data_IF_310610808933
#
_entry.id   IF_310610808933
#
_cell.length_a   1.000
_cell.length_b   1.000
_cell.length_c   1.000
_cell.angle_alpha   90.00
_cell.angle_beta   90.00
_cell.angle_gamma   90.00
#
_symmetry.space_group_name_H-M   'P 1'
#
loop_
_entity.id
_entity.type
_entity.pdbx_description
1 polymer ?
#
# COMPACT_ATOMS: atom_id res chain seq x y z
N UNK A 1 20.90 -19.98 -14.15
CA UNK A 1 21.90 -18.60 -14.19
C UNK A 1 22.54 -18.12 -13.06
N UNK A 2 23.45 -17.18 -13.06
CA UNK A 2 23.62 -16.75 -11.99
C UNK A 2 24.34 -15.05 -12.65
N UNK A 3 23.75 -13.89 -11.82
CA UNK A 3 24.28 -12.49 -11.85
C UNK A 3 24.85 -12.17 -10.62
N UNK A 4 26.37 -11.09 -10.56
CA UNK A 4 26.81 -10.75 -9.48
C UNK A 4 26.20 -9.23 -9.18
N UNK A 5 25.33 -9.07 -8.19
CA UNK A 5 25.71 -7.62 -7.29
C UNK A 5 26.51 -7.36 -6.23
N UNK A 6 28.02 -6.71 -6.82
CA UNK A 6 28.88 -7.03 -6.34
C UNK A 6 29.70 -7.64 -5.59
N UNK A 7 29.78 -8.49 -4.60
CA UNK A 7 30.04 -9.39 -3.53
C UNK A 7 28.87 -10.93 -3.36
N UNK A 8 27.74 -10.33 -3.99
CA UNK A 8 26.36 -10.90 -3.84
C UNK A 8 26.24 -11.86 -5.19
N UNK A 9 26.08 -12.89 -5.41
CA UNK A 9 25.49 -13.89 -6.45
C UNK A 9 24.22 -13.98 -6.32
N UNK A 10 23.51 -13.71 -7.28
CA UNK A 10 22.17 -13.83 -7.24
C UNK A 10 21.77 -15.10 -8.82
N UNK A 11 21.04 -16.19 -7.72
CA UNK A 11 21.22 -17.42 -8.56
C UNK A 11 19.24 -17.64 -9.26
N UNK A 12 19.63 -18.28 -10.40
CA UNK A 12 17.95 -17.68 -10.99
C UNK A 12 17.50 -19.18 -11.33
N UNK A 13 16.54 -19.58 -12.04
CA UNK A 13 16.41 -20.82 -12.51
C UNK A 13 15.61 -19.96 -13.71
N UNK A 14 15.33 -21.15 -15.37
CA UNK A 14 14.95 -20.30 -16.54
C UNK A 14 14.14 -19.45 -16.49
N UNK A 15 13.40 -20.14 -15.59
CA UNK A 15 11.83 -19.24 -15.85
C UNK A 15 12.09 -17.49 -14.84
N UNK A 16 12.85 -17.71 -13.82
CA UNK A 16 13.37 -16.28 -13.52
C UNK A 16 14.32 -15.56 -14.20
N UNK A 17 15.13 -16.13 -14.57
CA UNK A 17 15.95 -15.45 -15.72
C UNK A 17 15.08 -14.37 -16.73
N UNK A 18 14.24 -14.81 -17.49
CA UNK A 18 12.95 -14.52 -18.20
C UNK A 18 12.29 -13.16 -17.28
N UNK A 19 11.60 -13.23 -15.78
CA UNK A 19 11.05 -12.40 -15.29
C UNK A 19 12.31 -11.43 -15.11
N UNK A 20 12.74 -11.69 -14.58
CA UNK A 20 14.16 -10.65 -14.09
C UNK A 20 14.46 -10.08 -15.30
N UNK A 21 14.47 -10.58 -16.97
CA UNK A 21 14.91 -9.73 -17.83
C UNK A 21 13.30 -8.77 -18.54
N UNK A 22 12.65 -9.07 -18.13
CA UNK A 22 11.13 -8.58 -18.57
C UNK A 22 11.23 -7.15 -17.32
N UNK A 23 11.72 -7.35 -16.65
CA UNK A 23 11.61 -5.97 -15.50
C UNK A 23 12.83 -5.40 -15.46
N UNK A 24 13.38 -5.21 -16.14
CA UNK A 24 14.72 -4.22 -16.91
C UNK A 24 15.17 -3.13 -16.96
N UNK A 25 14.14 -2.31 -15.91
CA UNK A 25 14.21 -0.73 -15.97
C UNK A 25 15.14 -0.58 -15.18
N UNK A 26 15.86 0.62 -14.74
CA UNK A 26 17.24 0.86 -14.10
C UNK A 26 16.23 0.96 -12.49
N UNK A 27 15.40 1.27 -12.43
CA UNK A 27 14.80 1.46 -10.92
C UNK A 27 14.14 0.14 -10.04
N UNK A 28 13.80 -1.27 -11.24
CA UNK A 28 13.71 -2.09 -10.88
C UNK A 28 15.24 -3.05 -10.78
N UNK A 29 16.47 -2.96 -11.42
CA UNK A 29 17.56 -3.74 -10.76
C UNK A 29 18.37 -2.81 -9.28
N UNK A 30 18.03 -1.83 -9.32
CA UNK A 30 18.37 -0.56 -7.74
C UNK A 30 17.37 -1.49 -7.19
N UNK A 31 16.40 -1.68 -6.84
CA UNK A 31 15.34 -2.53 -5.99
C UNK A 31 15.78 -3.67 -5.68
N UNK A 32 16.14 -4.58 -6.59
CA UNK A 32 17.12 -6.25 -6.80
C UNK A 32 17.85 -5.94 -5.80
N UNK A 33 18.87 -5.29 -6.43
CA UNK A 33 20.39 -4.62 -5.81
C UNK A 33 19.68 -4.35 -4.13
N UNK A 34 19.23 -3.64 -3.80
CA UNK A 34 18.90 -3.40 -2.49
C UNK A 34 17.97 -5.04 -1.51
N UNK A 35 17.14 -5.08 -2.15
CA UNK A 35 16.88 -6.64 -1.31
C UNK A 35 18.22 -7.32 -1.43
N UNK A 36 19.07 -7.66 -1.93
CA UNK A 36 20.02 -8.76 -2.53
C UNK A 36 20.70 -8.42 -1.05
N UNK A 37 21.07 -7.15 -1.03
CA UNK A 37 22.18 -6.43 0.06
C UNK A 37 21.26 -6.76 1.28
N UNK A 38 19.95 -6.27 1.60
CA UNK A 38 18.73 -6.61 2.64
C UNK A 38 19.27 -7.81 3.44
N UNK A 39 18.88 -9.19 2.22
CA UNK A 39 18.83 -10.30 3.04
C UNK A 39 20.33 -10.78 2.80
N UNK A 40 21.25 -10.37 2.09
CA UNK A 40 22.56 -11.08 2.37
C UNK A 40 22.87 -10.59 3.63
N UNK A 41 22.50 -9.24 4.32
CA UNK A 41 22.78 -8.46 5.46
C UNK A 41 22.45 -9.49 7.47
N UNK A 42 20.97 -9.28 7.10
CA UNK A 42 20.15 -9.98 7.56
C UNK A 42 20.16 -11.87 8.16
N UNK A 43 20.79 -12.05 6.83
CA UNK A 43 21.00 -13.57 6.84
C UNK A 43 22.53 -14.46 6.79
N UNK A 44 23.16 -13.22 6.42
CA UNK A 44 24.76 -13.46 6.53
C UNK A 44 24.93 -14.78 5.44
N UNK A 45 24.24 -14.32 4.26
CA UNK A 45 24.74 -15.33 3.21
C UNK A 45 25.34 -14.17 1.68
N UNK A 46 25.55 -15.10 1.03
CA UNK A 46 26.09 -14.47 0.01
C UNK A 46 25.47 -14.77 -1.40
N UNK A 47 25.07 -16.01 -1.32
CA UNK A 47 24.34 -16.24 -2.60
C UNK A 47 22.69 -16.19 -2.49
N UNK A 48 22.09 -15.65 -2.91
CA UNK A 48 20.59 -15.60 -2.81
C UNK A 48 19.83 -15.70 -4.26
N UNK A 49 18.34 -16.76 -3.70
CA UNK A 49 17.59 -17.22 -5.52
C UNK A 49 17.01 -15.91 -5.76
N UNK A 50 16.79 -15.39 -6.62
CA UNK A 50 15.68 -14.48 -7.44
C UNK A 50 14.32 -14.87 -6.58
N UNK A 51 13.80 -16.08 -6.56
CA UNK A 51 12.48 -16.09 -5.62
C UNK A 51 12.51 -15.62 -4.71
N UNK A 52 13.88 -16.08 -3.66
CA UNK A 52 13.58 -14.88 -2.12
C UNK A 52 13.14 -13.66 -2.31
N UNK A 53 13.57 -12.41 -2.89
CA UNK A 53 13.51 -11.49 -3.85
C UNK A 53 11.96 -11.11 -4.24
N UNK A 54 12.08 -12.22 -5.46
CA UNK A 54 10.54 -11.93 -5.60
C UNK A 54 9.52 -12.08 -4.47
N UNK A 55 9.58 -13.20 -4.00
CA UNK A 55 8.70 -13.23 -2.88
C UNK A 55 8.74 -12.00 -1.61
N UNK A 56 9.53 -11.23 -1.65
CA UNK A 56 9.64 -10.15 -0.51
C UNK A 56 8.89 -9.45 -1.18
N UNK A 57 9.53 -8.95 -3.04
CA UNK A 57 8.72 -8.19 -4.02
C UNK A 57 6.96 -7.84 -3.59
N UNK A 58 6.76 -9.25 -3.53
CA UNK A 58 5.25 -9.36 -4.00
C UNK A 58 4.41 -9.34 -2.28
N UNK A 59 5.22 -9.75 -1.20
CA UNK A 59 4.84 -9.16 -0.06
C UNK A 59 4.71 -7.71 0.22
N UNK A 60 5.27 -6.83 -0.02
CA UNK A 60 5.25 -5.78 -0.24
C UNK A 60 4.35 -5.42 -0.96
N UNK A 61 4.69 -5.59 -2.03
CA UNK A 61 2.98 -4.77 -3.34
C UNK A 61 1.63 -5.35 -2.39
N UNK A 62 1.64 -6.70 -1.07
CA UNK A 62 0.31 -7.38 -0.99
C UNK A 62 0.03 -6.29 0.03
N UNK A 63 0.98 -6.16 0.70
CA UNK A 63 1.17 -5.06 2.39
C UNK A 63 0.19 -3.58 1.61
N UNK A 64 1.04 -3.22 0.90
CA UNK A 64 1.13 -1.54 0.32
C UNK A 64 -0.99 -1.55 -0.48
N UNK A 65 -1.27 -2.76 -0.88
CA UNK A 65 -2.17 -2.68 -1.17
C UNK A 65 -3.68 -3.14 -0.44
N UNK A 66 -3.01 -3.82 0.59
CA UNK A 66 -4.37 -4.18 1.74
C UNK A 66 -4.34 -2.25 2.49
N UNK A 67 -3.08 -1.83 2.73
CA UNK A 67 -3.44 -0.28 3.11
C UNK A 67 -3.69 0.70 2.54
N UNK A 68 -3.61 0.81 1.07
CA UNK A 68 -4.00 1.44 -0.07
C UNK A 68 -5.65 1.62 -0.24
N UNK A 69 -6.29 -0.08 -0.07
CA UNK A 69 -8.01 -0.25 -0.21
C UNK A 69 -8.14 0.14 1.64
N UNK A 70 -7.66 0.11 2.49
CA UNK A 70 -8.59 0.77 3.61
C UNK A 70 -8.53 2.23 3.07
N UNK A 71 -7.45 3.21 2.88
CA UNK A 71 -7.70 4.62 2.82
C UNK A 71 -8.70 5.20 1.51
N UNK A 72 -8.62 4.17 0.69
CA UNK A 72 -9.79 4.08 -0.20
C UNK A 72 -11.24 3.63 0.71
N UNK A 73 -11.59 3.36 1.00
CA UNK A 73 -12.73 3.17 2.04
C UNK A 73 -12.55 4.26 3.11
N UNK A 74 -12.05 4.40 3.95
CA UNK A 74 -12.04 5.78 4.80
C UNK A 74 -12.55 6.91 3.96
N UNK A 75 -11.62 6.98 2.64
CA UNK A 75 -12.15 8.10 1.71
C UNK A 75 -13.13 8.36 1.10
N UNK A 76 -13.91 7.11 0.93
CA UNK A 76 -15.07 6.53 0.13
C UNK A 76 -16.48 6.80 1.31
N UNK A 77 -15.96 6.77 2.91
CA UNK A 77 -16.96 6.72 4.20
C UNK A 77 -17.49 8.42 4.44
N UNK A 78 -15.81 9.24 4.08
CA UNK A 78 -15.91 10.47 3.88
C UNK A 78 -16.86 11.39 2.78
N UNK A 79 -16.62 10.72 2.42
CA UNK A 79 -17.63 11.64 0.40
C UNK A 79 -19.05 10.72 1.05
N UNK A 80 -19.25 10.24 1.48
CA UNK A 80 -20.67 9.85 1.36
C UNK A 80 -21.14 10.80 2.92
N UNK A 81 -20.65 10.38 3.77
CA UNK A 81 -21.58 11.59 4.60
C UNK A 81 -21.51 13.38 4.31
N UNK A 82 -20.43 13.76 3.15
CA UNK A 82 -21.26 14.73 2.30
C UNK A 82 -22.23 14.61 1.43
N UNK A 83 -22.15 13.52 0.80
CA UNK A 83 -23.45 13.19 -0.07
C UNK A 83 -24.95 12.97 0.46
N UNK A 84 -24.55 12.50 1.68
CA UNK A 84 -26.20 12.25 2.68
C UNK A 84 -26.94 13.75 2.76
N UNK A 85 -25.33 14.64 3.01
CA UNK A 85 -26.17 16.02 3.28
C UNK A 85 -26.18 17.22 2.36
N UNK A 86 -25.72 17.28 1.25
CA UNK A 86 -25.98 18.09 0.23
C UNK A 86 -26.77 17.26 -0.67
N UNK A 87 -27.35 18.75 -1.65
CA UNK A 87 -28.70 18.04 -2.27
C UNK A 87 -28.56 17.22 -3.32
N UNK A 88 -30.48 16.68 -3.41
CA UNK A 88 -30.32 15.77 -4.57
C UNK A 88 -29.64 15.45 -6.01
N UNK A 89 -28.79 16.92 -6.25
CA UNK A 89 -28.00 17.12 -7.44
C UNK A 89 -26.55 16.22 -7.04
N UNK A 90 -26.07 16.38 -5.94
CA UNK A 90 -25.10 15.43 -5.79
C UNK A 90 -25.30 13.94 -5.78
N UNK A 91 -26.31 13.60 -5.12
CA UNK A 91 -26.86 12.37 -5.38
C UNK A 91 -26.83 11.45 -6.06
N UNK A 92 -26.90 12.28 -7.72
CA UNK A 92 -27.55 12.09 -8.83
C UNK A 92 -26.02 11.40 -9.52
N UNK A 93 -25.01 12.67 -9.29
CA UNK A 93 -23.51 12.51 -9.43
C UNK A 93 -22.98 10.99 -9.23
N UNK A 94 -23.32 10.20 -8.22
CA UNK A 94 -22.60 9.25 -7.31
C UNK A 94 -23.24 8.23 -7.95
N UNK A 95 -24.42 8.16 -8.09
CA UNK A 95 -25.72 6.91 -8.50
C UNK A 95 -25.14 6.69 -9.82
N UNK A 96 -24.93 7.40 -10.82
CA UNK A 96 -24.60 7.12 -12.21
C UNK A 96 -23.06 6.68 -12.34
N UNK A 97 -22.28 6.66 -11.06
CA UNK A 97 -21.18 5.93 -11.25
C UNK A 97 -20.81 4.76 -10.45
N UNK A 98 -21.88 4.03 -10.38
CA UNK A 98 -21.72 2.66 -9.85
C UNK A 98 -21.39 1.49 -10.86
N UNK A 99 -20.12 1.35 -10.36
CA UNK A 99 -19.33 0.19 -10.40
C UNK A 99 -19.74 -1.05 -11.07
N UNK A 100 -18.69 -0.92 -12.44
CA UNK A 100 -18.62 -2.10 -12.98
C UNK A 100 -17.30 -2.80 -12.61
N UNK A 101 -17.05 -3.88 -12.24
CA UNK A 101 -16.13 -4.81 -11.80
C UNK A 101 -14.99 -4.86 -12.62
N UNK A 102 -13.65 -3.81 -12.26
CA UNK A 102 -12.91 -3.64 -12.90
C UNK A 102 -11.70 -3.71 -12.71
N UNK A 103 -10.66 -5.14 -12.46
CA UNK A 103 -9.71 -5.52 -11.96
C UNK A 103 -9.04 -4.60 -12.99
N UNK A 104 -8.90 -4.52 -14.22
CA UNK A 104 -8.07 -3.59 -14.92
C UNK A 104 -7.89 -2.18 -15.16
N UNK A 105 -8.44 -1.68 -14.22
CA UNK A 105 -8.24 0.05 -13.94
C UNK A 105 -7.37 0.59 -13.04
N UNK A 106 -5.81 -0.45 -12.86
CA UNK A 106 -4.87 0.23 -12.25
C UNK A 106 -4.39 1.50 -13.23
N UNK A 107 -4.22 1.59 -14.33
CA UNK A 107 -3.90 2.47 -15.62
C UNK A 107 -4.88 3.72 -15.59
N UNK A 108 -6.43 3.27 -15.96
CA UNK A 108 -7.22 4.32 -15.72
C UNK A 108 -7.66 4.91 -14.70
N UNK A 109 -7.59 4.57 -13.50
CA UNK A 109 -7.74 5.19 -12.39
C UNK A 109 -7.05 6.64 -11.69
N UNK A 110 -5.63 6.28 -12.35
CA UNK A 110 -4.60 7.49 -12.18
C UNK A 110 -5.35 8.71 -12.93
N UNK A 111 -5.77 8.56 -14.36
CA UNK A 111 -6.36 9.82 -14.79
C UNK A 111 -7.67 10.50 -14.34
N UNK A 112 -8.57 9.86 -13.59
CA UNK A 112 -9.57 10.20 -13.66
C UNK A 112 -10.03 10.71 -12.24
N UNK A 113 -9.62 10.30 -11.08
CA UNK A 113 -9.62 10.33 -9.53
C UNK A 113 -8.96 11.75 -9.03
N UNK A 114 -8.05 12.19 -10.21
CA UNK A 114 -7.35 13.37 -9.53
C UNK A 114 -7.56 14.54 -9.33
N UNK A 115 -8.59 15.51 -10.16
CA UNK A 115 -8.92 16.86 -10.09
C UNK A 115 -10.28 17.48 -9.11
N UNK A 116 -11.18 16.67 -8.77
CA UNK A 116 -12.38 17.17 -7.89
C UNK A 116 -12.36 17.20 -6.68
N UNK A 117 -11.55 16.05 -5.90
CA UNK A 117 -12.11 15.77 -4.68
C UNK A 117 -10.75 15.22 -3.74
N UNK A 118 -9.84 15.91 -3.96
CA UNK A 118 -9.09 15.17 -3.22
C UNK A 118 -9.04 15.60 -1.59
N UNK A 119 -8.50 14.51 -0.64
CA UNK A 119 -8.65 14.35 0.38
C UNK A 119 -8.77 15.57 1.48
N UNK A 120 -8.28 16.75 1.00
CA UNK A 120 -8.11 18.08 1.80
C UNK A 120 -9.37 18.69 1.30
N UNK A 121 -9.75 18.84 0.13
CA UNK A 121 -11.16 18.96 0.09
C UNK A 121 -12.32 18.49 1.27
N UNK A 122 -12.58 17.18 1.06
CA UNK A 122 -13.54 16.59 1.72
C UNK A 122 -13.26 17.04 3.00
N UNK A 123 -12.10 16.93 3.89
CA UNK A 123 -11.77 17.39 5.09
C UNK A 123 -12.48 19.03 5.30
N UNK A 124 -12.61 19.92 4.21
CA UNK A 124 -12.75 20.94 4.06
C UNK A 124 -14.59 21.00 4.70
N UNK A 125 -14.96 20.34 3.85
CA UNK A 125 -16.48 20.54 3.94
C UNK A 125 -16.88 19.74 4.57
N UNK A 126 -16.96 18.83 5.06
CA UNK A 126 -16.72 18.27 7.09
C UNK A 126 -16.83 19.07 7.82
N UNK A 127 -15.44 20.12 7.42
CA UNK A 127 -15.79 21.39 8.79
C UNK A 127 -16.56 22.32 8.24
N UNK A 128 -17.49 22.82 6.99
CA UNK A 128 -17.74 23.71 6.80
C UNK A 128 -19.21 23.36 7.28
N UNK A 129 -19.76 21.87 7.27
CA UNK A 129 -21.16 21.29 7.44
C UNK A 129 -20.87 20.86 9.02
N UNK A 130 -19.49 21.35 9.27
CA UNK A 130 -19.51 21.29 11.08
C UNK A 130 -20.19 19.56 11.63
N UNK A 131 -20.00 18.88 10.96
CA UNK A 131 -19.71 17.65 11.20
C UNK A 131 -17.97 17.07 11.75
N UNK A 132 -17.53 17.40 11.11
CA UNK A 132 -16.33 17.57 12.71
C UNK A 132 -15.82 18.52 13.13
N UNK A 133 -15.23 18.93 14.30
CA UNK A 133 -14.37 19.62 15.11
C UNK A 133 -13.22 20.42 14.80
N UNK A 134 -12.34 21.50 14.68
CA UNK A 134 -11.21 21.68 15.06
C UNK A 134 -10.31 20.82 14.98
N UNK A 135 -10.49 19.99 15.98
CA UNK A 135 -9.82 19.13 16.81
C UNK A 135 -9.27 17.91 15.59
N UNK A 136 -10.64 17.28 15.44
CA UNK A 136 -10.94 16.00 14.51
C UNK A 136 -10.09 16.55 12.68
N UNK A 137 -10.70 17.43 12.22
CA UNK A 137 -9.81 18.41 11.36
C UNK A 137 -8.31 18.21 11.23
N UNK A 138 -7.71 19.07 12.32
CA UNK A 138 -6.51 18.52 12.35
C UNK A 138 -5.62 17.35 12.72
N UNK A 139 -6.52 16.41 13.71
CA UNK A 139 -5.63 15.05 13.29
C UNK A 139 -6.04 14.11 12.23
N UNK A 140 -6.78 14.67 11.87
CA UNK A 140 -7.22 13.82 10.22
C UNK A 140 -6.46 14.25 9.07
N UNK A 141 -6.05 15.50 8.80
CA UNK A 141 -5.03 16.09 8.36
C UNK A 141 -3.71 16.08 8.66
N UNK A 142 -3.11 15.89 10.06
CA UNK A 142 -1.56 15.25 10.02
C UNK A 142 -1.79 13.75 9.97
N UNK A 143 -2.60 13.03 10.84
CA UNK A 143 -2.57 11.37 11.21
C UNK A 143 -2.64 10.75 9.50
N UNK A 144 -3.72 11.19 8.89
CA UNK A 144 -4.52 10.41 8.06
C UNK A 144 -3.73 10.87 6.75
N UNK A 145 -3.30 11.90 6.61
CA UNK A 145 -2.68 12.68 5.35
C UNK A 145 -1.03 12.52 5.30
N UNK A 146 -0.74 12.00 6.49
CA UNK A 146 1.13 11.87 6.76
C UNK A 146 0.96 10.31 6.28
N UNK A 147 -0.12 9.76 6.47
CA UNK A 147 0.03 7.98 6.87
C UNK A 147 0.09 7.85 5.05
N UNK A 148 -1.22 8.54 4.65
CA UNK A 148 -1.05 8.16 3.15
C UNK A 148 -0.20 8.57 2.47
N UNK A 149 -0.01 9.68 2.29
CA UNK A 149 1.71 10.24 1.80
C UNK A 149 2.60 9.17 1.96
N UNK A 150 2.95 8.61 3.25
CA UNK A 150 3.59 7.79 3.65
C UNK A 150 3.53 6.54 2.85
N UNK A 151 2.46 6.19 3.10
CA UNK A 151 2.08 4.37 2.66
C UNK A 151 1.84 4.68 0.87
N UNK A 152 1.69 5.62 0.11
CA UNK A 152 1.70 5.67 -1.19
C UNK A 152 2.93 6.02 -1.66
N UNK A 153 4.24 6.29 -0.76
CA UNK A 153 5.59 6.97 -1.23
C UNK A 153 6.66 6.20 -1.07
N UNK A 154 5.68 5.04 0.16
CA UNK A 154 6.77 3.87 0.26
C UNK A 154 7.48 2.95 -0.67
N UNK A 155 8.74 3.72 -0.85
CA UNK A 155 9.35 2.91 -1.74
C UNK A 155 10.06 1.53 -1.17
N UNK A 156 9.88 1.09 0.16
CA UNK A 156 10.53 0.05 0.22
C UNK A 156 10.10 -0.17 1.94
N UNK A 157 9.00 -1.43 2.15
CA UNK A 157 8.66 -1.59 3.59
C UNK A 157 10.04 -1.97 4.31
N UNK A 158 11.29 -2.59 3.73
CA UNK A 158 11.99 -3.12 4.52
C UNK A 158 13.40 -2.09 5.04
N UNK A 159 12.57 -1.02 4.35
CA UNK A 159 14.00 0.37 5.07
C UNK A 159 13.52 0.63 6.70
N UNK A 160 12.56 0.19 7.17
CA UNK A 160 12.22 0.84 8.25
C UNK A 160 10.88 -0.16 8.74
N UNK A 161 11.18 -1.84 8.93
CA UNK A 161 10.06 -2.47 9.27
C UNK A 161 8.83 -2.11 10.45
N UNK A 162 10.17 -1.83 11.17
CA UNK A 162 9.53 -1.28 12.99
C UNK A 162 8.61 0.25 12.51
N UNK A 163 8.93 0.74 12.00
CA UNK A 163 8.16 2.24 12.04
C UNK A 163 6.81 1.90 10.72
N UNK A 164 6.91 1.20 9.83
CA UNK A 164 5.55 0.63 9.07
C UNK A 164 4.88 -0.40 10.24
N UNK A 165 5.13 -1.14 10.99
CA UNK A 165 4.60 -2.04 11.33
C UNK A 165 3.80 -1.08 12.70
N UNK A 166 4.46 -0.09 13.28
CA UNK A 166 3.96 0.95 13.89
C UNK A 166 2.65 1.82 13.74
N UNK A 167 2.99 2.18 12.38
CA UNK A 167 1.87 2.74 11.63
C UNK A 167 0.55 1.85 10.48
N UNK A 168 0.75 0.52 10.75
CA UNK A 168 -0.22 -0.93 10.84
C UNK A 168 -0.89 -0.62 11.78
N UNK A 169 -0.47 -0.49 12.97
CA UNK A 169 -0.69 -0.54 14.01
C UNK A 169 -1.85 0.47 14.13
N UNK A 170 -1.31 1.41 14.36
CA UNK A 170 -2.34 2.68 14.14
C UNK A 170 -3.18 2.95 13.73
N UNK A 171 -3.09 2.53 12.49
CA UNK A 171 -3.82 2.47 11.39
C UNK A 171 -5.31 1.61 11.45
N UNK A 172 -5.11 0.41 12.16
CA UNK A 172 -5.80 -0.59 12.31
C UNK A 172 -6.69 -0.08 13.98
N UNK A 173 -6.03 0.70 14.94
CA UNK A 173 -6.71 0.92 15.71
C UNK A 173 -8.05 2.56 15.49
N UNK A 174 -7.93 3.14 14.35
CA UNK A 174 -8.36 3.72 13.81
C UNK A 174 -9.94 3.20 12.94
N UNK A 175 -10.03 1.79 12.79
CA UNK A 175 -10.94 1.09 11.89
C UNK A 175 -11.87 0.69 12.62
N UNK A 176 -13.48 1.11 12.17
CA UNK A 176 -14.45 0.55 12.45
C UNK A 176 -14.15 -0.59 12.81
N UNK A 177 -14.92 -1.14 14.05
CA UNK A 177 -14.51 -2.97 14.35
C UNK A 177 -14.98 -3.75 13.42
N UNK A 178 -15.78 -3.83 12.72
CA UNK A 178 -16.21 -4.72 11.89
C UNK A 178 -14.96 -4.79 9.99
N UNK A 179 -14.30 -3.46 10.27
CA UNK A 179 -12.98 -3.39 9.37
C UNK A 179 -11.75 -4.01 9.63
N UNK A 180 -11.33 -3.91 11.23
CA UNK A 180 -9.79 -4.86 12.02
C UNK A 180 -10.48 -6.20 11.82
N UNK A 181 -11.10 -6.91 11.83
CA UNK A 181 -11.04 -8.13 11.68
C UNK A 181 -10.42 -8.21 10.28
N UNK A 182 -11.15 -7.81 9.62
CA UNK A 182 -10.82 -8.11 7.71
C UNK A 182 -9.35 -7.62 7.23
N UNK A 183 -9.19 -6.09 7.83
CA UNK A 183 -7.82 -5.84 7.45
C UNK A 183 -6.74 -6.50 8.45
N UNK A 184 -6.39 -7.14 9.54
CA UNK A 184 -5.73 -7.58 10.25
C UNK A 184 -5.41 -8.88 9.69
N UNK A 185 -6.42 -9.90 9.26
CA UNK A 185 -6.61 -10.98 8.34
C UNK A 185 -5.76 -10.57 6.78
N UNK A 186 -6.38 -9.62 6.11
CA UNK A 186 -5.36 -9.43 5.07
C UNK A 186 -4.13 -9.32 5.18
N UNK A 187 -3.47 -8.32 6.37
CA UNK A 187 -2.05 -8.13 6.61
C UNK A 187 -1.45 -9.21 7.01
N UNK A 188 -2.00 -10.05 7.52
CA UNK A 188 -1.57 -11.35 7.90
C UNK A 188 -1.32 -12.50 6.72
N UNK A 189 -2.37 -12.59 5.58
CA UNK A 189 -2.30 -13.32 4.87
C UNK A 189 -1.55 -13.41 3.59
N UNK A 190 -1.19 -12.03 3.79
CA UNK A 190 -0.06 -11.04 3.00
C UNK A 190 1.59 -12.11 2.44
N UNK A 191 1.82 -12.68 3.45
CA UNK A 191 2.75 -14.08 3.46
C UNK A 191 2.46 -14.90 2.91
N UNK A 192 1.14 -15.08 2.84
CA UNK A 192 0.85 -16.74 2.23
C UNK A 192 0.78 -17.18 1.13
N UNK A 193 1.40 -18.35 1.36
CA UNK A 193 2.31 -19.14 -0.03
C UNK A 193 3.45 -18.62 -0.35
N UNK A 194 4.09 -17.21 0.21
CA UNK A 194 5.43 -16.89 -0.04
C UNK A 194 6.35 -17.54 1.15
N UNK A 195 7.57 -18.02 0.17
CA UNK A 195 8.55 -18.06 1.14
C UNK A 195 9.51 -17.15 1.29
N UNK A 196 9.17 -16.32 2.54
CA UNK A 196 9.85 -15.43 3.08
C UNK A 196 10.26 -15.76 4.78
N UNK A 197 11.63 -15.30 4.85
CA UNK A 197 11.99 -15.36 5.94
C UNK A 197 11.22 -14.46 7.45
N UNK A 198 10.94 -14.79 8.42
CA UNK A 198 9.91 -14.19 9.37
C UNK A 198 10.54 -12.79 10.02
N UNK A 199 11.95 -12.87 10.13
CA UNK A 199 12.12 -11.17 9.87
C UNK A 199 12.14 -10.30 8.78
N UNK A 200 11.48 -10.90 7.95
CA UNK A 200 10.92 -9.67 6.69
C UNK A 200 9.15 -9.48 7.38
N UNK A 201 8.28 -10.25 7.85
CA UNK A 201 7.28 -10.64 7.70
C UNK A 201 6.93 -9.06 9.23
N UNK A 202 6.03 -8.72 9.07
CA UNK A 202 5.05 -7.98 9.82
C UNK A 202 4.55 -8.90 10.33
N UNK A 203 4.72 -8.42 11.94
CA UNK A 203 3.76 -8.83 13.28
C UNK A 203 2.71 -8.10 13.50
N UNK A 204 1.18 -8.21 13.35
CA UNK A 204 0.62 -7.63 13.27
C UNK A 204 -0.86 -8.05 14.47
#
# INVERSE_FOLDING_TARGET
MVKKIGSISLIFNDEEWNDFISRNSQISIQYIAFLAKLISSQEDKKDINYSELRDLMIYEKRIKYNVYKFLLFFEEGLTKQIIDRESKTCQNYYMSNQWEDKTDKFETMNNYNEQKFNFGWKLDQLKKMSLINKQQYDDYKKSIRELRNKTMHFNCIYIDLNSIQNWIVELFEYLPENFQKSFKENITKSSKNLKINSKFILQV
#
